data_IF_634871487253
#
_entry.id   IF_634871487253
#
_cell.length_a   1.000
_cell.length_b   1.000
_cell.length_c   1.000
_cell.angle_alpha   90.00
_cell.angle_beta   90.00
_cell.angle_gamma   90.00
#
_symmetry.space_group_name_H-M   'P 1'
#
loop_
_entity.id
_entity.type
_entity.pdbx_description
1 polymer ?
#
# COMPACT_ATOMS: atom_id res chain seq x y z
N UNK A 1 -52.96 38.70 -46.62
CA UNK A 1 -52.55 38.10 -45.45
C UNK A 1 -51.10 37.50 -45.75
N UNK A 2 -49.91 38.00 -44.60
CA UNK A 2 -48.70 37.52 -44.96
C UNK A 2 -48.70 36.39 -43.53
N UNK A 3 -48.32 35.27 -44.22
CA UNK A 3 -47.65 34.50 -43.19
C UNK A 3 -46.89 34.10 -42.86
N UNK A 4 -46.12 34.73 -41.20
CA UNK A 4 -44.95 34.66 -40.33
C UNK A 4 -44.40 33.32 -40.12
N UNK A 5 -43.55 33.15 -40.45
CA UNK A 5 -42.70 31.58 -40.23
C UNK A 5 -42.41 31.17 -38.99
N UNK A 6 -42.50 29.92 -37.65
CA UNK A 6 -40.82 30.61 -36.54
C UNK A 6 -39.76 30.63 -36.74
N UNK A 7 -39.43 31.61 -36.44
CA UNK A 7 -37.69 30.98 -36.04
C UNK A 7 -37.33 30.29 -34.74
N UNK A 8 -37.08 29.07 -35.32
CA UNK A 8 -36.43 27.94 -34.22
C UNK A 8 -35.22 28.31 -34.00
N UNK A 9 -34.93 28.74 -32.56
CA UNK A 9 -33.50 29.04 -32.04
C UNK A 9 -32.90 27.56 -31.52
N UNK A 10 -31.57 27.31 -32.39
CA UNK A 10 -31.12 26.03 -31.73
C UNK A 10 -30.25 26.71 -30.57
N UNK A 11 -30.35 26.23 -29.67
CA UNK A 11 -29.78 26.21 -28.33
C UNK A 11 -28.16 25.26 -28.45
N UNK A 12 -27.83 25.87 -28.66
CA UNK A 12 -26.00 25.02 -28.58
C UNK A 12 -25.62 25.03 -27.31
N UNK A 13 -26.10 23.66 -26.07
CA UNK A 13 -25.15 23.21 -25.12
C UNK A 13 -23.67 23.20 -25.76
N UNK A 14 -23.06 24.43 -25.08
CA UNK A 14 -21.77 23.75 -24.72
C UNK A 14 -21.78 23.28 -23.82
N UNK A 15 -21.05 21.95 -23.87
CA UNK A 15 -20.86 21.12 -23.08
C UNK A 15 -19.29 21.52 -22.42
N UNK A 16 -19.55 21.71 -21.32
CA UNK A 16 -18.17 22.34 -20.41
C UNK A 16 -16.92 21.42 -20.50
N UNK A 17 -15.35 21.90 -20.57
CA UNK A 17 -14.61 20.53 -20.31
C UNK A 17 -15.29 19.67 -19.12
N UNK A 18 -15.30 18.71 -19.14
CA UNK A 18 -15.78 17.57 -18.09
C UNK A 18 -14.13 17.68 -17.42
N UNK A 19 -13.74 18.02 -16.28
CA UNK A 19 -12.45 18.16 -15.93
C UNK A 19 -12.14 16.76 -15.67
N UNK A 20 -10.90 15.83 -16.14
CA UNK A 20 -10.91 14.48 -16.11
C UNK A 20 -10.51 14.27 -14.77
N UNK A 21 -11.70 13.41 -14.33
CA UNK A 21 -11.10 12.70 -12.91
C UNK A 21 -9.58 12.42 -12.43
N UNK A 22 -9.14 12.76 -11.64
CA UNK A 22 -7.89 12.71 -10.80
C UNK A 22 -7.89 11.07 -10.57
N UNK A 23 -6.51 10.79 -11.28
CA UNK A 23 -6.45 9.29 -11.27
C UNK A 23 -6.46 8.93 -9.42
N UNK A 24 -7.15 7.78 -8.93
CA UNK A 24 -7.31 7.37 -8.21
C UNK A 24 -6.19 6.45 -7.43
N UNK A 25 -5.74 6.55 -5.94
CA UNK A 25 -4.57 5.74 -5.68
C UNK A 25 -4.94 4.78 -4.81
N UNK A 26 -4.14 3.48 -4.80
CA UNK A 26 -4.47 2.45 -3.91
C UNK A 26 -2.56 2.78 -3.20
N UNK A 27 -2.98 3.27 -1.75
CA UNK A 27 -2.19 3.50 -0.94
C UNK A 27 -1.60 1.91 -0.26
N UNK A 28 -0.30 1.38 -0.62
CA UNK A 28 -0.06 0.52 0.23
C UNK A 28 0.84 0.31 1.07
N UNK A 29 0.66 1.35 1.65
CA UNK A 29 1.73 1.12 2.68
C UNK A 29 1.82 2.67 3.47
N UNK A 30 0.54 2.35 4.58
CA UNK A 30 0.52 3.66 5.24
C UNK A 30 0.45 3.18 7.06
N UNK A 31 0.73 4.11 8.02
CA UNK A 31 0.96 3.93 9.46
C UNK A 31 0.13 5.12 10.21
N UNK A 32 -0.89 4.66 11.39
CA UNK A 32 -1.58 5.54 12.36
C UNK A 32 -1.30 5.05 13.55
N UNK A 33 0.07 4.85 13.53
CA UNK A 33 0.72 4.78 15.37
C UNK A 33 0.17 5.76 16.50
N UNK A 34 0.53 5.42 17.61
CA UNK A 34 -0.18 5.83 18.49
C UNK A 34 0.26 7.39 19.01
N UNK A 35 1.27 7.79 18.45
CA UNK A 35 1.63 8.62 19.00
C UNK A 35 0.96 9.92 17.95
N UNK A 36 0.08 9.50 17.02
CA UNK A 36 -0.39 10.28 15.67
C UNK A 36 -1.80 10.30 16.32
N UNK A 37 -1.95 9.75 17.32
CA UNK A 37 -3.46 10.12 17.86
C UNK A 37 -3.84 10.94 18.66
N UNK A 38 -3.11 11.73 19.62
CA UNK A 38 -3.67 13.04 20.00
C UNK A 38 -4.06 14.35 19.40
N UNK A 39 -3.21 14.51 17.89
CA UNK A 39 -3.35 15.16 17.20
C UNK A 39 -3.55 15.15 15.48
N UNK A 40 -4.23 13.70 15.37
CA UNK A 40 -5.09 13.65 14.48
C UNK A 40 -5.98 12.38 14.92
N UNK A 41 -7.41 12.84 14.81
CA UNK A 41 -8.41 11.71 14.98
C UNK A 41 -8.69 11.30 14.05
N UNK A 42 -9.16 9.95 14.19
CA UNK A 42 -9.51 8.89 12.77
C UNK A 42 -10.55 9.73 11.92
N UNK A 43 -11.30 10.51 12.20
CA UNK A 43 -12.11 11.54 11.06
C UNK A 43 -10.97 12.21 10.38
N UNK A 44 -10.20 12.68 10.76
CA UNK A 44 -9.24 13.63 10.34
C UNK A 44 -8.55 12.87 9.18
N UNK A 45 -7.70 11.88 9.81
CA UNK A 45 -6.91 11.21 9.26
C UNK A 45 -7.74 10.74 8.03
N UNK A 46 -8.69 9.74 7.72
CA UNK A 46 -9.77 9.70 7.09
C UNK A 46 -10.19 10.70 5.80
N UNK A 47 -10.25 12.12 6.25
CA UNK A 47 -10.59 13.15 5.58
C UNK A 47 -9.39 13.60 4.66
N UNK A 48 -7.96 13.88 5.35
CA UNK A 48 -6.59 13.52 4.25
C UNK A 48 -6.69 12.49 3.27
N UNK A 49 -6.87 11.36 3.29
CA UNK A 49 -6.81 10.12 2.58
C UNK A 49 -8.18 10.27 1.56
N UNK A 50 -9.46 11.09 1.65
CA UNK A 50 -9.98 11.38 0.65
C UNK A 50 -9.74 12.42 -0.28
N UNK A 51 -9.08 13.59 0.50
CA UNK A 51 -8.72 15.24 -0.02
C UNK A 51 -7.49 14.44 -1.16
N UNK A 52 -6.46 13.15 -0.78
CA UNK A 52 -5.52 12.84 -1.40
C UNK A 52 -6.17 11.68 -2.40
N UNK A 53 -7.37 12.17 -2.37
CA UNK A 53 -8.08 11.29 -3.42
C UNK A 53 -7.23 9.30 -3.78
N UNK A 54 -7.10 8.93 -2.15
CA UNK A 54 -7.19 7.55 -1.90
C UNK A 54 -7.79 6.77 -1.61
N UNK A 55 -8.11 6.07 -2.85
CA UNK A 55 -8.87 5.01 -2.98
C UNK A 55 -9.35 3.88 -2.05
N UNK A 56 -8.24 2.86 -1.65
CA UNK A 56 -8.11 2.01 -0.22
C UNK A 56 -6.72 2.54 0.05
N UNK A 57 -6.44 1.98 1.37
CA UNK A 57 -5.21 2.17 1.83
C UNK A 57 -5.02 0.86 2.67
N UNK A 58 -3.65 0.51 2.03
CA UNK A 58 -3.35 -0.73 3.74
C UNK A 58 -2.70 -0.14 4.63
N UNK A 59 -3.00 -0.16 5.82
CA UNK A 59 -2.86 0.00 6.64
C UNK A 59 -2.63 -0.90 7.84
N UNK A 60 -1.06 -0.45 8.59
CA UNK A 60 -0.69 -1.09 9.57
C UNK A 60 0.07 0.11 10.39
N UNK A 61 0.31 -0.39 11.40
CA UNK A 61 -0.03 0.67 13.62
C UNK A 61 0.88 0.00 13.78
N UNK A 62 1.32 0.67 14.70
CA UNK A 62 1.95 0.55 15.81
C UNK A 62 1.39 1.10 17.60
N UNK A 63 0.82 0.83 18.46
CA UNK A 63 0.37 -0.73 17.75
C UNK A 63 -1.26 -1.02 17.27
N UNK A 64 -1.63 -1.90 17.15
CA UNK A 64 -2.53 -2.03 16.06
C UNK A 64 -4.29 -1.75 16.22
N UNK A 65 -4.35 -0.89 17.87
CA UNK A 65 -5.47 -0.13 17.44
C UNK A 65 -5.88 0.94 16.79
N UNK A 66 -4.79 1.61 16.56
CA UNK A 66 -4.64 2.47 15.44
C UNK A 66 -5.59 1.76 14.33
N UNK A 67 -5.20 0.69 13.15
CA UNK A 67 -5.25 0.17 12.31
C UNK A 67 -7.07 0.40 12.51
N UNK A 68 -7.44 -0.97 13.55
CA UNK A 68 -8.61 -0.32 14.07
C UNK A 68 -9.51 0.34 13.65
N UNK A 69 -9.11 1.53 14.81
CA UNK A 69 -9.70 2.68 14.76
C UNK A 69 -10.39 3.67 13.17
N UNK A 70 -8.92 3.43 12.07
CA UNK A 70 -9.43 3.57 11.40
C UNK A 70 -10.29 3.14 10.09
N UNK A 71 -10.04 1.60 10.30
CA UNK A 71 -11.05 0.60 9.72
C UNK A 71 -12.58 1.24 10.31
N UNK A 72 -12.59 1.04 11.66
CA UNK A 72 -14.09 1.41 12.14
C UNK A 72 -14.29 2.49 11.71
N UNK A 73 -13.65 3.63 11.44
CA UNK A 73 -14.09 5.27 10.53
C UNK A 73 -14.23 4.99 9.21
N UNK A 74 -13.67 4.00 8.58
CA UNK A 74 -14.24 3.85 7.04
C UNK A 74 -13.35 2.68 6.41
N UNK A 75 -14.51 1.93 6.93
CA UNK A 75 -13.99 -0.01 6.20
C UNK A 75 -14.16 -0.15 5.09
N UNK A 76 -14.89 0.84 4.31
CA UNK A 76 -14.89 0.80 2.59
C UNK A 76 -13.16 1.16 1.91
N UNK A 77 -12.30 2.03 2.95
CA UNK A 77 -11.36 2.66 2.55
C UNK A 77 -9.95 2.38 3.00
N UNK A 78 -10.05 1.39 4.17
CA UNK A 78 -9.44 0.84 5.12
C UNK A 78 -9.14 -0.72 4.63
N UNK A 79 -7.83 -1.20 4.62
CA UNK A 79 -7.51 -2.58 4.37
C UNK A 79 -6.22 -2.61 5.89
N UNK A 80 -6.83 -3.92 6.61
CA UNK A 80 -5.92 -4.04 7.79
C UNK A 80 -5.15 -4.66 7.54
N UNK A 81 -3.72 -4.11 8.13
CA UNK A 81 -2.69 -5.36 8.24
C UNK A 81 -2.00 -5.12 10.09
N UNK A 82 -1.82 -6.27 10.02
CA UNK A 82 -1.59 -6.78 11.79
C UNK A 82 -0.12 -6.17 11.75
N UNK A 83 0.50 -5.07 12.06
CA UNK A 83 1.76 -4.95 12.47
C UNK A 83 2.14 -5.82 13.67
N UNK A 84 3.35 -6.26 13.96
CA UNK A 84 3.88 -7.09 14.73
C UNK A 84 4.46 -6.56 15.78
N UNK A 85 4.14 -5.32 16.29
CA UNK A 85 4.10 -4.27 17.24
C UNK A 85 3.79 -4.04 18.42
N UNK A 86 3.74 -4.13 19.36
CA UNK A 86 2.73 -3.57 20.49
C UNK A 86 2.80 -1.83 20.55
N UNK A 87 4.18 -1.17 20.63
CA UNK A 87 4.33 -0.05 19.97
C UNK A 87 5.37 -0.07 18.98
N UNK A 88 6.15 1.53 19.17
CA UNK A 88 7.23 1.85 18.18
C UNK A 88 8.51 0.75 18.72
N UNK A 89 8.61 0.43 20.22
CA UNK A 89 9.93 0.09 20.67
C UNK A 89 10.23 -1.29 19.94
N UNK A 90 8.99 -1.89 19.56
CA UNK A 90 8.85 -2.98 18.75
C UNK A 90 9.67 -3.15 17.81
N UNK A 91 10.46 -2.13 17.07
CA UNK A 91 10.29 -2.01 15.67
C UNK A 91 11.60 -2.70 15.25
N UNK A 92 12.67 -2.96 16.36
CA UNK A 92 14.30 -3.37 16.06
C UNK A 92 14.06 -4.50 16.55
N UNK A 93 13.14 -5.28 17.52
CA UNK A 93 13.91 -6.06 18.38
C UNK A 93 12.30 -6.89 18.38
N UNK A 94 11.38 -7.45 17.71
CA UNK A 94 9.98 -7.99 17.62
C UNK A 94 10.12 -9.83 17.39
N UNK A 95 11.24 -9.25 16.30
CA UNK A 95 11.56 -11.11 16.00
C UNK A 95 12.21 -12.05 17.00
N UNK A 96 12.95 -11.66 18.25
CA UNK A 96 13.43 -11.82 19.02
C UNK A 96 12.69 -12.40 20.53
N UNK A 97 11.44 -11.36 20.60
CA UNK A 97 10.53 -11.44 21.58
C UNK A 97 9.69 -12.30 21.66
N UNK A 98 9.39 -13.84 22.73
CA UNK A 98 8.40 -14.80 22.17
C UNK A 98 6.94 -14.16 22.35
N UNK A 99 6.99 -13.08 23.40
CA UNK A 99 5.92 -12.80 23.55
C UNK A 99 4.89 -12.09 22.37
N UNK A 100 5.77 -11.52 21.39
CA UNK A 100 5.04 -11.20 19.97
C UNK A 100 4.04 -12.26 19.59
N UNK A 101 4.18 -14.00 19.86
CA UNK A 101 3.69 -14.88 19.32
C UNK A 101 1.88 -14.93 20.14
N UNK A 102 1.92 -14.68 21.19
CA UNK A 102 0.87 -14.52 21.55
C UNK A 102 0.08 -13.16 21.26
N UNK A 103 1.01 -12.02 21.10
CA UNK A 103 0.21 -10.90 20.60
C UNK A 103 -0.89 -11.00 19.38
N UNK A 104 0.11 -11.65 18.41
CA UNK A 104 -0.01 -12.06 16.67
C UNK A 104 -1.11 -12.96 17.07
N UNK A 105 -1.66 -14.08 17.78
CA UNK A 105 -2.41 -14.60 17.93
C UNK A 105 -3.58 -14.43 18.49
N UNK A 106 -3.59 -13.10 19.29
CA UNK A 106 -4.52 -12.61 20.26
C UNK A 106 -5.26 -11.70 19.00
N UNK A 107 -4.81 -10.57 18.41
CA UNK A 107 -4.91 -10.06 17.43
C UNK A 107 -5.74 -10.67 16.25
N UNK A 108 -5.42 -11.74 16.04
CA UNK A 108 -5.93 -12.64 14.48
C UNK A 108 -7.30 -13.12 15.10
N UNK A 109 -7.32 -13.27 16.24
CA UNK A 109 -8.38 -13.63 17.19
C UNK A 109 -9.74 -13.35 17.37
N UNK A 110 -9.54 -11.68 17.58
CA UNK A 110 -10.27 -10.37 17.53
C UNK A 110 -11.02 -9.97 16.24
N UNK A 111 -10.27 -10.04 15.30
CA UNK A 111 -9.92 -8.95 13.76
C UNK A 111 -9.55 -9.96 13.47
N UNK A 112 -10.11 -9.31 11.81
CA UNK A 112 -10.03 -9.29 10.17
C UNK A 112 -8.59 -8.50 9.86
N UNK A 113 -8.04 -9.30 8.97
CA UNK A 113 -6.80 -8.49 8.85
C UNK A 113 -7.06 -9.05 7.52
N UNK A 114 -6.25 -8.52 6.05
CA UNK A 114 -5.69 -8.44 4.93
C UNK A 114 -4.09 -9.52 4.53
N UNK A 115 -3.08 -8.78 5.91
CA UNK A 115 -2.07 -9.07 5.74
C UNK A 115 -1.22 -8.97 7.04
N UNK A 116 -0.19 -9.59 7.42
CA UNK A 116 0.78 -9.17 8.76
C UNK A 116 1.80 -8.42 7.97
N UNK A 117 1.88 -6.79 9.02
CA UNK A 117 3.16 -6.61 8.48
C UNK A 117 2.97 -4.85 8.34
N UNK A 118 3.69 -3.87 8.29
CA UNK A 118 4.91 -4.08 7.45
C UNK A 118 5.70 -4.68 9.28
N UNK A 119 6.73 -5.67 8.88
CA UNK A 119 7.45 -5.51 9.82
C UNK A 119 8.93 -5.67 9.06
N UNK A 120 9.97 -5.26 10.28
CA UNK A 120 11.49 -5.40 10.03
C UNK A 120 12.47 -6.46 10.31
N UNK A 121 12.80 -7.20 9.39
CA UNK A 121 13.29 -8.31 9.10
C UNK A 121 14.62 -8.64 8.47
N UNK A 122 16.08 -8.54 8.70
CA UNK A 122 16.81 -8.80 7.92
C UNK A 122 17.82 -9.68 7.99
N UNK A 123 18.27 -10.64 6.72
CA UNK A 123 19.04 -11.87 6.86
C UNK A 123 18.80 -12.88 7.88
N UNK A 124 19.49 -13.71 8.53
CA UNK A 124 19.30 -14.94 9.14
C UNK A 124 18.18 -14.91 9.82
N UNK A 125 17.67 -13.19 10.70
CA UNK A 125 16.99 -13.23 11.96
C UNK A 125 15.60 -13.61 11.42
N UNK A 126 15.31 -13.59 9.35
CA UNK A 126 13.85 -14.47 9.16
C UNK A 126 13.98 -15.57 9.06
N UNK A 127 14.79 -16.35 10.12
CA UNK A 127 14.73 -17.59 10.37
C UNK A 127 14.90 -18.04 12.12
N UNK A 128 14.16 -17.12 12.79
CA UNK A 128 14.32 -17.28 14.25
C UNK A 128 12.77 -17.29 14.53
N UNK A 129 12.77 -17.89 15.50
CA UNK A 129 11.29 -18.58 15.72
C UNK A 129 9.93 -17.86 15.82
N UNK A 130 10.06 -16.67 16.18
CA UNK A 130 9.41 -15.86 15.82
C UNK A 130 8.66 -15.37 14.38
N UNK A 131 9.49 -15.62 13.75
CA UNK A 131 9.55 -14.77 12.31
C UNK A 131 8.78 -16.35 11.81
N UNK A 132 9.09 -17.90 12.00
CA UNK A 132 8.76 -18.43 11.67
C UNK A 132 7.30 -18.77 11.89
N UNK A 133 6.71 -18.48 12.82
CA UNK A 133 5.17 -18.43 13.56
C UNK A 133 4.74 -18.14 12.63
N UNK A 134 5.46 -16.30 12.87
CA UNK A 134 4.13 -15.38 11.60
C UNK A 134 4.08 -16.13 10.34
N UNK A 135 5.30 -16.33 9.65
CA UNK A 135 4.61 -17.16 8.43
C UNK A 135 3.85 -18.24 8.31
N UNK A 136 3.41 -19.23 9.55
CA UNK A 136 2.42 -20.20 9.67
C UNK A 136 1.21 -19.25 9.94
N UNK A 137 1.21 -18.63 10.62
CA UNK A 137 0.02 -17.48 11.25
C UNK A 137 -0.46 -17.12 9.78
N UNK A 138 0.51 -16.23 9.02
CA UNK A 138 0.10 -15.74 7.53
C UNK A 138 -0.72 -16.83 6.77
N UNK A 139 0.02 -17.98 6.48
CA UNK A 139 -0.59 -19.27 5.83
C UNK A 139 -1.81 -19.61 6.40
N UNK A 140 -2.03 -19.77 7.51
CA UNK A 140 -3.30 -20.34 8.29
C UNK A 140 -4.29 -19.26 8.01
N UNK A 141 -4.13 -18.25 8.04
CA UNK A 141 -5.29 -17.24 8.11
C UNK A 141 -5.29 -16.40 6.59
N UNK A 142 -4.60 -17.49 5.57
CA UNK A 142 -4.52 -16.81 4.05
C UNK A 142 -4.13 -15.23 4.22
N UNK A 143 -3.02 -14.72 4.58
CA UNK A 143 -2.22 -13.21 5.01
C UNK A 143 -1.82 -12.89 3.84
N UNK A 144 -1.38 -11.66 3.77
CA UNK A 144 0.01 -11.28 2.49
C UNK A 144 0.58 -11.14 3.77
N UNK A 145 1.71 -11.51 3.56
CA UNK A 145 3.08 -10.64 4.58
C UNK A 145 3.90 -9.16 3.69
N UNK A 146 4.06 -8.02 4.59
CA UNK A 146 4.38 -7.03 4.32
C UNK A 146 5.64 -6.49 4.81
N UNK A 147 6.91 -7.02 4.22
CA UNK A 147 7.93 -7.34 4.64
C UNK A 147 8.71 -5.81 4.27
N UNK A 148 9.41 -5.02 4.91
CA UNK A 148 10.77 -4.27 5.16
C UNK A 148 11.74 -5.39 4.95
N UNK A 149 12.27 -5.67 4.08
CA UNK A 149 13.63 -6.53 4.54
C UNK A 149 14.79 -6.42 3.38
N UNK A 150 15.84 -6.96 3.48
CA UNK A 150 16.34 -7.32 2.33
C UNK A 150 16.50 -8.37 1.66
N UNK A 151 17.01 -8.76 0.64
CA UNK A 151 16.81 -9.90 -0.32
C UNK A 151 16.98 -11.10 0.25
N UNK A 152 18.14 -11.35 1.29
CA UNK A 152 18.23 -12.51 1.90
C UNK A 152 16.78 -12.61 2.80
N UNK A 153 16.79 -12.25 3.36
CA UNK A 153 15.34 -12.45 4.25
C UNK A 153 14.13 -12.60 3.22
N UNK A 154 13.99 -11.74 1.84
CA UNK A 154 12.70 -12.51 1.34
C UNK A 154 13.20 -13.80 0.86
N UNK A 155 14.37 -14.18 0.76
CA UNK A 155 14.58 -15.27 0.38
C UNK A 155 14.07 -16.44 0.94
N UNK A 156 14.78 -16.38 2.24
CA UNK A 156 14.71 -17.14 3.54
C UNK A 156 13.15 -17.40 4.18
N UNK A 157 12.18 -16.09 3.68
CA UNK A 157 10.84 -16.19 3.93
C UNK A 157 9.91 -17.61 2.72
N UNK A 158 10.64 -17.40 1.80
CA UNK A 158 10.02 -17.83 0.33
C UNK A 158 11.09 -19.68 0.31
N UNK A 159 11.36 -19.68 1.19
CA UNK A 159 12.06 -20.76 1.85
C UNK A 159 11.21 -21.61 3.02
N UNK A 160 10.64 -20.81 3.36
CA UNK A 160 9.56 -20.85 4.72
C UNK A 160 8.35 -22.06 4.14
N UNK A 161 7.87 -20.79 3.20
CA UNK A 161 6.69 -20.93 2.67
C UNK A 161 6.62 -20.63 1.21
N UNK A 162 6.84 -21.52 -0.06
CA UNK A 162 6.97 -21.17 -1.00
C UNK A 162 5.65 -20.39 -1.79
N UNK A 163 4.47 -20.78 -1.56
CA UNK A 163 3.55 -19.84 -1.74
C UNK A 163 3.25 -18.64 -1.37
N UNK A 164 3.71 -18.14 0.16
CA UNK A 164 3.31 -17.10 0.28
C UNK A 164 3.32 -16.09 -0.29
N UNK A 165 2.70 -15.01 -0.22
CA UNK A 165 2.02 -13.83 -0.83
C UNK A 165 3.12 -13.02 -0.25
N UNK A 166 3.80 -11.87 -0.83
CA UNK A 166 4.72 -11.15 -0.43
C UNK A 166 4.76 -9.86 -1.09
N UNK A 167 4.23 -8.54 -0.16
CA UNK A 167 4.41 -7.10 -0.72
C UNK A 167 5.95 -6.76 0.17
N UNK A 168 6.79 -6.29 -0.59
CA UNK A 168 8.30 -5.84 -0.46
C UNK A 168 8.01 -4.49 -0.37
N UNK A 169 8.22 -4.06 1.39
CA UNK A 169 7.99 -2.81 1.26
C UNK A 169 9.74 -1.64 1.00
N UNK A 170 9.00 -0.71 0.19
CA UNK A 170 9.96 0.45 -0.67
C UNK A 170 10.73 -0.93 -1.46
N UNK A 171 10.39 -1.53 -2.20
CA UNK A 171 11.00 -2.86 -2.91
C UNK A 171 12.32 -2.98 -2.78
N UNK A 172 12.60 -2.93 -1.29
CA UNK A 172 13.51 -3.19 -0.57
C UNK A 172 15.04 -2.01 -0.70
N UNK A 173 14.29 -0.95 -0.94
CA UNK A 173 15.73 -0.38 -1.18
C UNK A 173 16.63 -0.71 -2.25
N UNK A 174 16.38 -1.54 -3.27
CA UNK A 174 17.16 -1.90 -4.21
C UNK A 174 17.26 -1.22 -5.28
N UNK A 175 18.24 -1.99 -6.34
CA UNK A 175 18.52 -1.01 -7.54
C UNK A 175 17.49 -1.88 -8.53
N UNK A 176 17.08 -0.80 -9.03
CA UNK A 176 15.83 -1.69 -10.46
C UNK A 176 16.02 -2.84 -11.03
N UNK A 177 17.42 -3.60 -11.26
CA UNK A 177 18.04 -4.86 -11.74
C UNK A 177 17.56 -5.48 -10.73
N UNK A 178 18.13 -5.93 -9.40
CA UNK A 178 18.25 -6.63 -8.20
C UNK A 178 16.44 -7.06 -7.91
N UNK A 179 15.08 -5.74 -7.74
CA UNK A 179 14.33 -5.90 -7.80
C UNK A 179 13.64 -6.55 -9.40
N UNK A 180 13.57 -6.58 -10.19
CA UNK A 180 13.21 -7.13 -11.24
C UNK A 180 13.89 -8.95 -11.57
N UNK A 181 15.03 -8.62 -10.81
CA UNK A 181 15.81 -10.78 -10.29
C UNK A 181 14.77 -11.09 -9.72
N UNK A 182 14.31 -10.46 -8.04
CA UNK A 182 13.69 -11.00 -7.75
C UNK A 182 12.18 -11.28 -8.18
N UNK A 183 11.69 -10.21 -9.02
CA UNK A 183 10.46 -10.81 -9.48
C UNK A 183 10.17 -12.23 -10.44
N UNK A 184 11.36 -11.99 -11.32
CA UNK A 184 11.13 -13.15 -12.01
C UNK A 184 11.35 -14.33 -11.46
N UNK A 185 12.28 -14.57 -9.77
CA UNK A 185 12.12 -15.76 -9.56
C UNK A 185 10.83 -16.01 -8.47
N UNK A 186 10.68 -15.04 -8.64
CA UNK A 186 8.79 -15.09 -7.09
C UNK A 186 7.93 -14.35 -7.74
N UNK A 187 7.19 -15.24 -8.21
CA UNK A 187 5.84 -14.83 -8.72
C UNK A 187 4.86 -14.42 -7.68
N UNK A 188 4.78 -14.96 -6.44
CA UNK A 188 4.32 -14.33 -5.85
C UNK A 188 4.55 -13.04 -4.74
N UNK A 189 5.82 -12.29 -5.05
CA UNK A 189 6.13 -11.26 -5.06
C UNK A 189 5.64 -10.02 -5.26
N UNK A 190 5.47 -9.09 -4.69
CA UNK A 190 4.97 -7.62 -5.21
C UNK A 190 5.63 -6.39 -4.57
N UNK A 191 5.69 -5.15 -4.85
CA UNK A 191 6.63 -4.27 -4.29
C UNK A 191 5.91 -2.93 -4.17
N UNK A 192 5.70 -2.27 -2.93
CA UNK A 192 5.46 -1.06 -3.08
C UNK A 192 6.52 -0.17 -3.08
N UNK A 193 6.38 1.46 -3.77
CA UNK A 193 7.06 2.35 -4.11
C UNK A 193 7.70 3.54 -3.15
N UNK A 194 7.13 3.06 -1.43
CA UNK A 194 6.60 4.31 -0.57
C UNK A 194 8.15 4.47 -0.64
N UNK A 195 8.64 5.66 -0.01
CA UNK A 195 9.48 5.92 0.85
C UNK A 195 10.69 6.40 -0.22
N UNK A 196 10.48 6.39 -1.79
CA UNK A 196 11.65 6.27 -2.83
C UNK A 196 11.17 7.19 -3.70
N UNK A 197 11.92 8.00 -4.25
CA UNK A 197 12.07 8.99 -4.84
C UNK A 197 12.34 9.10 -6.23
N UNK A 198 13.89 8.26 -6.33
CA UNK A 198 14.70 7.96 -7.52
C UNK A 198 14.09 7.21 -8.97
N UNK A 199 12.75 6.74 -8.42
CA UNK A 199 12.17 6.28 -9.46
C UNK A 199 11.52 7.20 -10.65
N UNK A 200 11.23 8.37 -10.19
CA UNK A 200 9.88 9.51 -10.77
C UNK A 200 10.19 10.94 -10.24
N UNK A 201 11.52 11.29 -10.53
CA UNK A 201 12.49 12.45 -9.53
C UNK A 201 11.77 13.42 -10.91
N UNK A 202 11.14 14.91 -10.49
CA UNK A 202 11.01 15.80 -11.30
C UNK A 202 9.65 15.53 -12.33
N UNK A 203 8.67 14.81 -12.03
CA UNK A 203 7.71 13.99 -12.91
C UNK A 203 8.23 13.07 -14.00
N UNK A 204 9.22 12.52 -14.30
CA UNK A 204 9.78 11.79 -14.64
C UNK A 204 10.31 10.73 -14.65
N UNK A 205 9.98 9.21 -15.11
CA UNK A 205 10.25 7.88 -14.58
C UNK A 205 11.49 7.10 -15.15
N UNK A 206 12.87 7.38 -14.42
CA UNK A 206 13.67 6.97 -14.40
C UNK A 206 14.13 5.57 -15.52
N UNK A 207 14.66 5.30 -16.34
CA UNK A 207 14.65 4.57 -17.41
C UNK A 207 15.12 2.88 -17.02
N UNK A 208 15.69 3.02 -16.39
CA UNK A 208 15.76 1.40 -15.42
C UNK A 208 14.38 1.08 -14.30
N UNK A 209 13.95 1.92 -13.95
CA UNK A 209 12.26 1.76 -13.37
C UNK A 209 11.21 1.94 -14.30
N UNK A 210 11.88 2.44 -15.97
CA UNK A 210 10.27 2.07 -16.37
C UNK A 210 11.01 0.90 -17.13
N UNK A 211 12.02 0.13 -17.17
CA UNK A 211 12.16 -1.13 -17.69
C UNK A 211 11.15 -2.12 -17.01
N UNK A 212 11.43 -1.80 -15.51
CA UNK A 212 11.05 -2.95 -14.17
C UNK A 212 9.52 -2.68 -14.80
N UNK A 213 8.60 -1.81 -14.54
CA UNK A 213 7.65 -1.51 -14.39
C UNK A 213 6.99 -2.00 -15.77
N UNK A 214 7.44 -2.01 -17.07
CA UNK A 214 7.02 -2.60 -18.27
C UNK A 214 7.09 -3.68 -18.15
N UNK A 215 8.12 -4.56 -17.44
CA UNK A 215 8.24 -6.05 -17.26
C UNK A 215 7.40 -6.48 -16.35
N UNK A 216 7.36 -6.00 -15.45
CA UNK A 216 6.45 -6.40 -14.52
C UNK A 216 5.03 -5.47 -14.03
N UNK A 217 4.48 -5.22 -15.08
CA UNK A 217 3.32 -4.00 -15.38
C UNK A 217 1.87 -4.09 -14.05
N UNK A 218 1.78 -5.50 -13.48
CA UNK A 218 0.86 -6.12 -12.16
C UNK A 218 1.92 -5.90 -10.81
N UNK A 219 3.17 -5.67 -10.86
CA UNK A 219 3.90 -6.10 -9.32
C UNK A 219 3.88 -4.53 -8.21
N UNK A 220 3.92 -3.98 -9.05
CA UNK A 220 4.07 -2.27 -8.48
C UNK A 220 2.78 -1.62 -8.10
N UNK A 221 2.94 -0.81 -6.74
CA UNK A 221 2.02 -0.27 -5.98
C UNK A 221 2.90 0.93 -5.59
N UNK A 222 2.06 2.50 -5.65
CA UNK A 222 2.00 3.59 -5.04
C UNK A 222 1.71 3.25 -3.45
N UNK A 223 2.79 4.04 -2.59
CA UNK A 223 2.81 3.84 -1.13
C UNK A 223 3.02 5.35 -0.72
N UNK A 224 2.68 5.76 0.72
CA UNK A 224 2.78 7.10 1.15
C UNK A 224 4.04 6.70 2.52
N UNK A 225 4.28 5.99 3.11
CA UNK A 225 4.51 5.22 4.46
C UNK A 225 4.80 6.56 5.48
N UNK A 226 3.75 6.67 6.13
CA UNK A 226 3.17 7.31 7.20
C UNK A 226 3.92 7.03 8.67
N UNK A 227 4.93 7.21 8.94
CA UNK A 227 5.58 5.91 9.73
C UNK A 227 5.99 7.26 10.82
N UNK A 228 5.63 8.45 10.45
CA UNK A 228 5.79 9.44 11.46
C UNK A 228 4.42 10.69 11.63
N UNK A 229 4.07 10.95 12.36
CA UNK A 229 2.77 12.07 12.60
C UNK A 229 2.84 13.09 11.64
N UNK A 230 3.59 13.93 11.43
CA UNK A 230 4.11 15.04 10.87
C UNK A 230 4.23 14.50 9.33
N UNK A 231 4.24 13.38 9.19
CA UNK A 231 4.04 13.13 7.35
C UNK A 231 2.85 12.54 6.65
N UNK A 232 1.81 12.80 7.85
CA UNK A 232 0.21 12.82 7.54
C UNK A 232 0.14 13.79 6.92
N UNK A 233 0.99 15.01 7.12
CA UNK A 233 0.22 16.52 6.11
C UNK A 233 0.48 16.58 5.01
N UNK A 234 1.99 15.60 4.17
CA UNK A 234 2.21 15.54 3.22
C UNK A 234 1.70 14.58 2.35
N UNK A 235 0.43 13.81 2.80
CA UNK A 235 0.09 12.74 1.81
C UNK A 235 -0.95 13.38 0.66
N UNK A 236 -1.60 14.57 0.63
CA UNK A 236 -1.82 15.07 -0.60
C UNK A 236 -0.80 15.48 -1.78
N UNK A 237 0.16 16.21 -1.10
CA UNK A 237 1.27 16.42 -1.92
C UNK A 237 2.29 14.99 -2.51
N UNK A 238 2.39 14.07 -1.73
CA UNK A 238 2.79 12.94 -1.83
C UNK A 238 2.19 12.44 -3.06
N UNK A 239 0.80 12.03 -2.74
CA UNK A 239 -0.27 11.93 -4.26
C UNK A 239 0.03 12.33 -5.20
N UNK A 240 0.01 13.88 -5.46
CA UNK A 240 0.13 14.50 -6.58
C UNK A 240 1.41 14.42 -7.06
N UNK A 241 2.41 14.10 -6.45
CA UNK A 241 3.83 13.96 -6.71
C UNK A 241 3.61 12.48 -7.59
N UNK A 242 3.28 11.55 -6.99
CA UNK A 242 3.20 10.12 -7.42
C UNK A 242 2.44 10.19 -8.83
N UNK A 243 1.55 11.09 -8.64
CA UNK A 243 0.31 11.05 -10.06
C UNK A 243 1.31 11.83 -11.40
N UNK A 244 2.53 12.67 -10.87
CA UNK A 244 3.08 13.56 -11.64
C UNK A 244 3.91 12.39 -12.72
N UNK A 245 4.81 11.72 -11.64
CA UNK A 245 5.55 10.39 -12.98
C UNK A 245 4.67 9.54 -13.16
N UNK A 246 3.26 9.42 -12.64
CA UNK A 246 2.92 8.60 -13.51
C UNK A 246 2.75 8.57 -14.64
N UNK A 247 2.01 10.37 -15.15
CA UNK A 247 1.55 10.68 -16.26
C UNK A 247 2.76 10.60 -17.38
N UNK A 248 3.95 9.96 -16.89
CA UNK A 248 4.55 10.27 -17.81
C UNK A 248 5.01 8.62 -18.13
N UNK A 249 4.38 7.38 -17.62
CA UNK A 249 3.60 6.42 -18.21
C UNK A 249 2.50 6.11 -19.03
N UNK A 250 2.84 5.24 -20.20
CA UNK A 250 1.33 5.07 -20.85
C UNK A 250 0.42 4.89 -19.80
N UNK A 251 -1.16 5.25 -20.19
CA UNK A 251 -1.97 5.11 -19.17
C UNK A 251 -2.57 4.16 -18.65
N UNK A 252 -2.43 2.88 -19.06
CA UNK A 252 -3.17 1.62 -18.28
C UNK A 252 -2.17 1.21 -17.47
N UNK A 253 -0.68 1.18 -17.55
CA UNK A 253 -0.22 0.96 -16.86
C UNK A 253 0.30 2.08 -15.40
N UNK A 254 -0.16 2.76 -15.98
CA UNK A 254 -0.32 4.23 -15.05
C UNK A 254 -1.10 4.14 -13.86
N UNK A 255 -2.63 3.29 -14.37
CA UNK A 255 -3.58 2.89 -13.90
C UNK A 255 -3.04 1.83 -13.27
N UNK A 256 -2.24 0.85 -13.78
CA UNK A 256 -2.28 -0.43 -12.77
C UNK A 256 -1.22 -0.19 -11.39
N UNK A 257 -0.40 0.51 -11.59
CA UNK A 257 0.70 1.16 -10.48
C UNK A 257 0.17 1.89 -9.67
N UNK A 258 -0.56 3.24 -9.99
CA UNK A 258 -1.42 3.71 -9.16
C UNK A 258 -2.66 3.00 -8.44
N UNK A 259 -3.38 2.21 -8.59
CA UNK A 259 -4.45 1.85 -8.56
C UNK A 259 -5.20 0.49 -8.63
N UNK A 260 -5.38 -0.49 -9.80
CA UNK A 260 -5.06 -1.35 -10.07
C UNK A 260 -4.81 -2.95 -9.67
N UNK A 261 -3.32 -2.46 -9.09
CA UNK A 261 -2.52 -3.39 -8.70
C UNK A 261 -3.12 -3.86 -7.13
N UNK A 262 -3.06 -3.05 -6.52
CA UNK A 262 -3.29 -2.94 -5.22
C UNK A 262 -4.78 -3.86 -4.74
N UNK A 263 -5.78 -3.19 -5.98
CA UNK A 263 -7.31 -3.91 -5.83
C UNK A 263 -7.31 -5.22 -5.92
N UNK A 264 -6.44 -6.19 -6.91
CA UNK A 264 -5.93 -6.94 -8.20
C UNK A 264 -5.88 -7.85 -6.76
N UNK A 265 -4.86 -7.22 -5.96
CA UNK A 265 -4.16 -8.11 -4.54
C UNK A 265 -4.80 -8.57 -3.85
N UNK A 266 -5.54 -7.76 -3.39
CA UNK A 266 -6.71 -7.61 -2.21
C UNK A 266 -8.19 -7.91 -2.54
N UNK A 267 -8.54 -8.39 -3.99
CA UNK A 267 -9.62 -8.54 -4.74
C UNK A 267 -10.60 -9.77 -3.87
N UNK A 268 -10.29 -10.48 -3.07
CA UNK A 268 -10.71 -11.76 -1.97
C UNK A 268 -11.07 -11.09 -0.62
N UNK A 269 -10.62 -10.08 -0.20
CA UNK A 269 -10.46 -9.40 1.37
C UNK A 269 -11.84 -8.86 1.63
N UNK A 270 -12.45 -8.46 0.58
CA UNK A 270 -14.07 -8.13 0.99
C UNK A 270 -14.91 -9.11 1.15
N UNK A 271 -14.67 -10.23 0.98
CA UNK A 271 -15.73 -11.82 0.89
C UNK A 271 -16.34 -11.97 2.32
N UNK A 272 -15.26 -11.76 2.80
CA UNK A 272 -15.27 -11.66 4.53
C UNK A 272 -15.96 -11.61 6.02
N UNK A 273 -16.68 -10.30 4.84
CA UNK A 273 -17.44 -9.57 5.76
C UNK A 273 -18.79 -9.63 6.00
#
# INVERSE_FOLDING_TARGET
MRTLLPVAALACLTAGPCAAAELPVFDAHIHYSHDAWPNLPPADAIAILRKAGIRRALVSSSGDDGTQRLFDAAPELILPSLRPYRTRDDTGVWVRDPAIIAYLEDRLARYRYVAIGEFHVYGADADLPVMRRTVELARQHKLLLHAHSDVDAIERLFRQDPAARILWAHSGFERPDEVRAMLRKHRNLWCDLAFRTEHGSGGKVAPEWRAAFAEFPDRFMVGTDTFTPERWHYIVEHANWSRAWLADLPPALAERIAWRNGEALFAGADRGR
#
